data_IF_021437858854
#
_entry.id   IF_021437858854
#
_cell.length_a   1.000
_cell.length_b   1.000
_cell.length_c   1.000
_cell.angle_alpha   90.00
_cell.angle_beta   90.00
_cell.angle_gamma   90.00
#
_symmetry.space_group_name_H-M   'P 1'
#
loop_
_entity.id
_entity.type
_entity.pdbx_description
1 polymer ?
#
# COMPACT_ATOMS: atom_id res chain seq x y z
N UNK A 1 -17.49 -30.09 -24.80
CA UNK A 1 -16.16 -31.05 -23.79
C UNK A 1 -15.12 -30.01 -24.25
N UNK A 2 -15.05 -29.59 -26.09
CA UNK A 2 -13.67 -29.28 -26.49
C UNK A 2 -13.45 -27.88 -26.24
N UNK A 3 -14.56 -27.12 -26.31
CA UNK A 3 -14.66 -25.24 -25.68
C UNK A 3 -13.90 -25.78 -24.24
N UNK A 4 -14.55 -26.22 -23.35
CA UNK A 4 -14.12 -26.33 -22.51
C UNK A 4 -12.51 -26.42 -22.09
N UNK A 5 -11.95 -26.82 -22.19
CA UNK A 5 -10.56 -26.85 -22.66
C UNK A 5 -9.87 -26.27 -23.04
N UNK A 6 -10.67 -25.60 -23.79
CA UNK A 6 -9.57 -24.48 -24.77
C UNK A 6 -10.27 -23.07 -23.96
N UNK A 7 -11.14 -23.08 -23.00
CA UNK A 7 -10.92 -21.78 -22.10
C UNK A 7 -10.39 -21.77 -20.80
N UNK A 8 -10.22 -23.17 -20.22
CA UNK A 8 -9.10 -23.53 -19.27
C UNK A 8 -7.83 -23.33 -19.47
N UNK A 9 -7.29 -23.68 -20.76
CA UNK A 9 -5.96 -23.42 -21.25
C UNK A 9 -5.69 -22.10 -21.76
N UNK A 10 -6.89 -21.24 -21.97
CA UNK A 10 -6.57 -19.93 -22.39
C UNK A 10 -6.39 -19.13 -20.61
N UNK A 11 -6.98 -19.42 -19.09
CA UNK A 11 -7.40 -19.01 -18.29
C UNK A 11 -6.20 -19.45 -17.95
N UNK A 12 -5.24 -20.18 -18.25
CA UNK A 12 -3.57 -20.96 -17.43
C UNK A 12 -2.48 -20.23 -18.19
N UNK A 13 -2.86 -19.07 -18.79
CA UNK A 13 -1.78 -18.06 -19.43
C UNK A 13 -2.08 -17.00 -18.76
N UNK A 14 -3.02 -15.94 -18.50
CA UNK A 14 -3.27 -15.07 -17.18
C UNK A 14 -3.17 -15.60 -15.51
N UNK A 15 -3.54 -16.31 -14.83
CA UNK A 15 -3.55 -16.75 -13.86
C UNK A 15 -1.83 -16.98 -13.72
N UNK A 16 -0.96 -16.43 -12.64
CA UNK A 16 -0.22 -17.11 -11.91
C UNK A 16 0.03 -18.48 -11.43
N UNK A 17 0.79 -19.47 -11.79
CA UNK A 17 -0.05 -20.67 -11.43
C UNK A 17 1.45 -21.05 -10.99
N UNK A 18 2.38 -20.57 -10.90
CA UNK A 18 3.38 -21.26 -10.22
C UNK A 18 4.18 -22.76 -11.17
N UNK A 19 5.60 -23.18 -10.87
CA UNK A 19 6.45 -23.81 -11.63
C UNK A 19 5.41 -25.70 -11.39
N UNK A 20 4.62 -25.62 -10.39
CA UNK A 20 3.73 -26.76 -10.23
C UNK A 20 2.63 -27.24 -11.10
N UNK A 21 2.60 -27.07 -12.50
CA UNK A 21 2.21 -27.09 -13.60
C UNK A 21 1.63 -28.23 -14.07
N UNK A 22 2.51 -29.18 -13.64
CA UNK A 22 2.12 -30.65 -13.96
C UNK A 22 0.23 -31.21 -13.20
N UNK A 23 0.09 -30.31 -12.39
CA UNK A 23 -1.16 -30.96 -11.62
C UNK A 23 -2.11 -30.19 -11.03
N UNK A 24 -2.50 -29.25 -12.32
CA UNK A 24 -3.48 -28.26 -11.86
C UNK A 24 -4.93 -29.19 -12.15
N UNK A 25 -5.86 -28.67 -10.94
CA UNK A 25 -7.50 -29.82 -11.27
C UNK A 25 -7.94 -27.65 -12.12
N UNK A 26 -9.62 -28.30 -12.37
CA UNK A 26 -9.80 -27.11 -12.72
C UNK A 26 -10.66 -26.39 -11.50
N UNK A 27 -11.12 -27.14 -10.45
CA UNK A 27 -11.15 -26.49 -9.23
C UNK A 27 -9.86 -25.48 -8.69
N UNK A 28 -8.99 -25.80 -8.65
CA UNK A 28 -7.22 -24.91 -8.24
C UNK A 28 -7.06 -23.49 -9.00
N UNK A 29 -7.56 -23.94 -10.19
CA UNK A 29 -7.62 -23.01 -11.45
C UNK A 29 -7.97 -21.93 -11.38
N UNK A 30 -9.94 -22.48 -10.93
CA UNK A 30 -10.90 -21.29 -10.33
C UNK A 30 -10.79 -20.57 -9.46
N UNK A 31 -9.70 -21.40 -8.05
CA UNK A 31 -9.98 -20.49 -7.17
C UNK A 31 -8.77 -19.36 -7.12
N UNK A 32 -7.62 -19.94 -8.08
CA UNK A 32 -6.40 -18.83 -8.59
C UNK A 32 -6.89 -18.05 -9.07
N UNK A 33 -7.82 -18.18 -9.94
CA UNK A 33 -8.05 -16.57 -10.61
C UNK A 33 -9.08 -16.05 -10.23
N UNK A 34 -9.67 -16.46 -9.26
CA UNK A 34 -10.95 -15.69 -8.30
C UNK A 34 -9.38 -14.74 -7.55
N UNK A 35 -8.84 -15.76 -7.09
CA UNK A 35 -7.89 -14.77 -6.12
C UNK A 35 -7.07 -13.94 -6.61
N UNK A 36 -6.49 -14.46 -8.06
CA UNK A 36 -5.36 -12.93 -8.74
C UNK A 36 -6.62 -12.19 -9.72
N UNK A 37 -7.75 -11.89 -9.50
CA UNK A 37 -8.75 -10.94 -9.70
C UNK A 37 -8.63 -9.74 -8.82
N UNK A 38 -8.99 -10.44 -7.70
CA UNK A 38 -9.46 -9.86 -6.28
C UNK A 38 -7.76 -9.03 -5.90
N UNK A 39 -6.38 -9.84 -6.09
CA UNK A 39 -5.42 -8.71 -6.17
C UNK A 39 -5.48 -7.70 -7.18
N UNK A 40 -5.46 -8.11 -8.41
CA UNK A 40 -5.16 -6.78 -9.10
C UNK A 40 -6.14 -5.82 -8.74
N UNK A 41 -7.30 -5.90 -8.25
CA UNK A 41 -7.88 -4.86 -7.97
C UNK A 41 -7.84 -4.06 -6.55
N UNK A 42 -7.19 -4.92 -5.54
CA UNK A 42 -6.58 -4.26 -4.62
C UNK A 42 -4.99 -3.42 -5.00
N UNK A 43 -4.47 -3.99 -6.49
CA UNK A 43 -2.89 -3.39 -6.37
C UNK A 43 -3.56 -1.65 -6.94
N UNK A 44 -4.88 -1.93 -8.16
CA UNK A 44 -5.10 -0.72 -8.85
C UNK A 44 -5.61 0.32 -7.46
N UNK A 45 -5.90 -0.49 -6.87
CA UNK A 45 -6.66 0.46 -5.53
C UNK A 45 -5.21 1.36 -5.15
N UNK A 46 -4.62 0.86 -4.59
CA UNK A 46 -3.38 1.19 -3.83
C UNK A 46 -2.35 1.86 -5.33
N UNK A 47 -2.65 1.67 -6.14
CA UNK A 47 -2.09 2.58 -7.43
C UNK A 47 -2.36 3.88 -7.47
N UNK A 48 -3.73 3.93 -7.69
CA UNK A 48 -4.55 4.65 -7.57
C UNK A 48 -4.25 5.64 -6.57
N UNK A 49 -4.34 5.26 -5.33
CA UNK A 49 -4.14 5.67 -3.81
C UNK A 49 -2.45 6.76 -3.83
N UNK A 50 -1.46 6.25 -4.75
CA UNK A 50 -0.17 6.66 -4.63
C UNK A 50 -0.19 7.42 -5.30
N UNK A 51 -0.98 7.07 -6.80
CA UNK A 51 -0.73 8.36 -7.74
C UNK A 51 -1.88 9.51 -7.49
N UNK A 52 -2.40 9.36 -6.67
CA UNK A 52 -3.03 10.73 -5.87
C UNK A 52 -1.87 11.37 -5.29
N UNK A 53 -1.47 10.80 -4.01
CA UNK A 53 -0.59 11.38 -3.33
C UNK A 53 0.68 11.98 -4.04
N UNK A 54 1.24 11.06 -4.88
CA UNK A 54 2.03 11.82 -5.55
C UNK A 54 2.11 13.31 -6.96
N UNK A 55 0.77 13.78 -7.27
CA UNK A 55 -0.12 14.51 -7.67
C UNK A 55 -0.44 15.36 -6.73
N UNK A 56 -0.66 15.29 -5.06
CA UNK A 56 -0.60 16.34 -4.20
C UNK A 56 0.74 17.16 -3.94
N UNK A 57 1.63 16.08 -3.48
CA UNK A 57 3.10 16.41 -3.28
C UNK A 57 3.38 17.35 -4.51
N UNK A 58 3.46 16.97 -5.80
CA UNK A 58 4.06 17.76 -6.77
C UNK A 58 2.86 18.98 -7.03
N UNK A 59 1.87 19.23 -6.26
CA UNK A 59 1.02 20.33 -6.43
C UNK A 59 1.80 21.43 -5.53
N UNK A 60 1.95 20.47 -4.36
CA UNK A 60 2.48 21.38 -3.33
C UNK A 60 4.10 22.53 -3.67
N UNK A 61 4.86 21.22 -4.10
CA UNK A 61 6.21 21.34 -4.75
C UNK A 61 5.88 22.44 -5.62
N UNK A 62 5.35 22.56 -6.79
CA UNK A 62 5.25 23.49 -7.40
C UNK A 62 5.13 24.83 -6.91
N UNK A 63 3.93 24.80 -6.37
CA UNK A 63 3.41 25.87 -5.47
C UNK A 63 5.00 26.74 -4.28
N UNK A 64 5.43 25.90 -3.63
CA UNK A 64 6.46 25.86 -2.61
C UNK A 64 7.91 26.62 -3.74
N UNK A 65 8.17 26.06 -4.68
CA UNK A 65 8.92 26.37 -5.88
C UNK A 65 8.52 28.18 -6.24
N UNK A 66 7.62 28.43 -6.71
CA UNK A 66 6.79 29.49 -6.86
C UNK A 66 6.70 30.59 -6.15
N UNK A 67 6.43 30.38 -4.71
CA UNK A 67 6.71 30.88 -3.31
C UNK A 67 8.12 31.33 -3.27
N UNK A 68 9.26 30.24 -3.47
CA UNK A 68 10.77 30.98 -3.16
C UNK A 68 11.40 31.93 -4.18
N UNK A 69 10.84 31.33 -5.71
CA UNK A 69 11.01 32.01 -7.20
C UNK A 69 10.67 33.76 -7.06
N UNK A 70 9.23 34.09 -6.22
CA UNK A 70 9.08 35.16 -6.52
C UNK A 70 9.22 36.10 -5.15
N UNK A 71 9.54 34.75 -3.91
CA UNK A 71 10.21 35.54 -2.77
C UNK A 71 11.95 36.18 -3.13
N UNK A 72 12.78 35.07 -4.39
CA UNK A 72 14.04 35.76 -4.22
C UNK A 72 13.88 36.66 -5.77
N UNK A 73 12.76 36.90 -6.35
CA UNK A 73 12.44 37.75 -7.47
C UNK A 73 12.22 39.28 -6.50
N UNK A 74 11.80 39.58 -5.52
CA UNK A 74 11.60 40.80 -5.01
C UNK A 74 12.54 41.33 -4.41
N UNK A 75 13.50 39.83 -3.65
CA UNK A 75 14.64 40.36 -2.81
C UNK A 75 16.06 40.80 -4.25
N UNK A 76 15.90 40.65 -5.33
CA UNK A 76 16.80 40.81 -6.15
C UNK A 76 16.21 42.34 -6.95
N UNK A 77 14.91 42.64 -6.84
CA UNK A 77 14.46 43.81 -7.51
C UNK A 77 14.64 45.53 -6.84
N UNK A 78 15.24 45.25 -5.34
CA UNK A 78 15.71 46.32 -5.04
C UNK A 78 17.14 46.57 -4.80
N UNK A 79 18.20 46.32 -5.91
CA UNK A 79 19.05 47.18 -5.47
C UNK A 79 19.88 47.53 -6.77
N UNK A 80 19.22 48.99 -6.97
CA UNK A 80 20.20 49.51 -7.79
C UNK A 80 20.88 50.14 -7.00
N UNK A 81 22.16 49.87 -7.25
CA UNK A 81 23.63 49.37 -7.07
C UNK A 81 23.85 51.45 -6.50
N UNK A 82 23.92 51.50 -5.19
CA UNK A 82 25.51 52.23 -4.42
C UNK A 82 25.71 51.54 -3.50
N UNK A 83 27.49 50.97 -4.06
CA UNK A 83 28.34 50.85 -2.80
C UNK A 83 28.37 49.88 -1.38
N UNK A 84 29.07 48.59 -2.34
CA UNK A 84 30.73 48.48 -1.49
C UNK A 84 31.21 47.45 -1.61
N UNK A 85 32.81 47.52 -1.72
CA UNK A 85 33.61 46.77 -1.28
C UNK A 85 33.61 45.71 -0.22
N UNK A 86 33.70 44.25 -0.75
CA UNK A 86 33.81 43.13 0.19
C UNK A 86 35.11 42.49 -0.27
N UNK A 87 36.50 42.86 -0.18
CA UNK A 87 37.10 41.98 -0.67
C UNK A 87 37.66 40.81 0.66
N UNK A 88 37.29 39.16 -0.16
CA UNK A 88 38.06 38.74 0.46
C UNK A 88 38.41 37.40 0.09
N UNK A 89 40.15 37.94 -0.55
CA UNK A 89 40.98 36.77 -0.63
C UNK A 89 40.71 35.50 -0.64
N UNK A 90 41.30 34.69 -1.47
CA UNK A 90 41.73 32.99 -0.83
C UNK A 90 40.92 32.27 -1.32
N UNK A 91 40.62 31.65 -2.37
CA UNK A 91 40.61 30.40 -3.00
C UNK A 91 40.57 28.94 -1.43
N UNK A 92 39.23 28.32 -1.64
CA UNK A 92 39.62 27.06 -1.31
C UNK A 92 38.56 25.89 -2.08
N UNK A 93 39.48 25.05 -3.11
CA UNK A 93 38.92 24.03 -3.71
C UNK A 93 38.23 22.95 -2.74
N UNK A 94 36.99 22.66 -2.57
CA UNK A 94 35.87 21.95 -2.04
C UNK A 94 36.17 21.09 -3.01
N UNK A 95 36.97 19.59 -2.88
CA UNK A 95 36.55 18.34 -3.73
C UNK A 95 35.27 18.02 -3.31
N UNK A 96 34.08 18.03 -4.08
CA UNK A 96 33.00 17.12 -3.21
C UNK A 96 33.24 15.73 -3.95
N UNK A 97 33.91 14.63 -3.10
CA UNK A 97 33.94 13.01 -3.36
C UNK A 97 32.85 12.91 -2.93
N UNK A 98 32.32 11.46 -3.85
CA UNK A 98 30.95 11.27 -3.66
C UNK A 98 30.21 10.83 -2.30
N UNK A 99 29.26 10.75 -2.21
CA UNK A 99 28.65 9.94 -1.46
C UNK A 99 28.20 8.80 -2.26
N UNK A 100 28.91 7.44 -1.53
CA UNK A 100 28.45 6.52 -1.88
C UNK A 100 27.68 6.07 -0.78
N UNK A 101 26.36 6.00 -1.14
CA UNK A 101 25.12 5.36 -0.18
C UNK A 101 25.52 3.82 -0.07
N UNK A 102 26.03 3.33 1.08
CA UNK A 102 25.85 2.33 1.52
C UNK A 102 24.87 2.02 1.86
N UNK A 103 23.59 1.15 1.25
CA UNK A 103 22.36 0.96 2.30
C UNK A 103 23.08 0.13 3.49
N UNK A 104 23.19 0.26 4.41
CA UNK A 104 23.62 0.09 5.80
C UNK A 104 22.02 -0.63 6.64
N UNK A 105 22.10 -1.98 6.69
CA UNK A 105 21.03 -2.97 7.32
C UNK A 105 20.94 -2.15 8.61
N UNK A 106 19.90 -1.36 8.42
CA UNK A 106 19.03 -1.16 9.54
C UNK A 106 18.35 -2.61 10.19
N UNK A 107 18.29 -3.40 10.67
CA UNK A 107 17.55 -4.64 11.61
C UNK A 107 16.59 -3.53 12.47
N UNK A 108 15.32 -3.67 12.31
CA UNK A 108 14.43 -3.46 12.97
C UNK A 108 13.25 -4.52 13.22
N UNK A 109 13.82 -5.71 14.06
CA UNK A 109 12.45 -6.54 14.40
C UNK A 109 11.30 -5.67 14.96
N UNK A 110 10.36 -5.65 14.64
CA UNK A 110 8.88 -5.55 14.94
C UNK A 110 8.57 -6.70 16.10
N UNK A 111 8.86 -7.24 17.14
CA UNK A 111 8.31 -7.98 17.96
C UNK A 111 7.10 -7.93 18.33
N UNK A 112 5.48 -8.26 17.22
CA UNK A 112 4.85 -8.47 17.58
C UNK A 112 4.63 -10.31 18.16
N UNK A 113 4.47 -9.68 19.71
CA UNK A 113 3.91 -11.41 20.55
C UNK A 113 2.86 -11.01 20.89
N UNK A 114 2.07 -11.93 20.39
CA UNK A 114 0.50 -12.41 21.37
C UNK A 114 0.25 -13.48 20.06
N UNK A 115 -0.47 -14.88 20.45
CA UNK A 115 -0.87 -15.36 21.67
C UNK A 115 -1.64 -16.53 21.29
N UNK A 116 -1.20 -17.89 21.15
CA UNK A 116 -2.55 -18.72 21.09
C UNK A 116 -2.90 -19.37 19.47
N UNK A 117 -2.35 -20.46 19.70
CA UNK A 117 -2.62 -21.82 18.04
C UNK A 117 -3.95 -22.30 18.72
N UNK A 118 -5.29 -21.81 18.26
CA UNK A 118 -6.07 -22.98 18.51
C UNK A 118 -6.92 -23.15 17.65
N UNK A 119 -6.20 -24.84 17.20
CA UNK A 119 -6.69 -25.58 16.16
C UNK A 119 -8.45 -25.92 16.49
N UNK A 120 -9.78 -25.50 15.86
CA UNK A 120 -10.82 -26.07 15.62
C UNK A 120 -11.14 -26.57 14.40
N UNK A 121 -10.84 -27.88 14.68
CA UNK A 121 -11.19 -29.10 13.56
C UNK A 121 -12.97 -28.96 14.13
N UNK A 122 -14.03 -28.66 13.30
CA UNK A 122 -15.43 -29.58 13.88
C UNK A 122 -16.54 -28.88 12.90
N UNK A 123 -17.12 -29.79 11.95
CA UNK A 123 -18.41 -29.10 11.48
C UNK A 123 -18.96 -30.41 11.09
N UNK A 124 -19.42 -31.43 12.07
CA UNK A 124 -20.25 -32.38 12.13
C UNK A 124 -21.58 -32.37 12.19
N UNK A 125 -22.44 -32.37 11.14
CA UNK A 125 -23.85 -32.35 11.68
C UNK A 125 -24.54 -33.49 12.95
N UNK A 126 -25.54 -32.43 13.40
CA UNK A 126 -26.69 -33.10 14.20
C UNK A 126 -27.89 -32.39 14.15
N UNK A 127 -28.96 -32.60 13.70
CA UNK A 127 -30.37 -32.02 14.24
C UNK A 127 -30.97 -32.66 15.47
N UNK A 128 -31.11 -32.14 16.48
CA UNK A 128 -32.60 -32.53 17.54
C UNK A 128 -32.78 -31.26 18.19
N UNK A 129 -34.08 -31.33 18.36
CA UNK A 129 -35.11 -30.59 19.58
C UNK A 129 -34.49 -30.86 20.60
N UNK A 130 -35.19 -29.51 21.53
CA UNK A 130 -36.20 -29.57 22.39
C UNK A 130 -35.69 -28.34 23.43
N UNK A 131 -36.02 -27.25 24.05
CA UNK A 131 -37.01 -27.17 24.79
C UNK A 131 -36.22 -25.46 25.75
N UNK A 132 -37.18 -25.01 25.45
CA UNK A 132 -37.30 -23.77 27.27
C UNK A 132 -37.35 -22.26 26.92
N UNK A 133 -38.15 -21.75 25.86
CA UNK A 133 -38.34 -20.11 26.35
C UNK A 133 -38.93 -19.75 27.70
N UNK A 134 -37.94 -19.36 28.01
CA UNK A 134 -37.96 -18.58 29.88
C UNK A 134 -38.48 -16.98 29.38
N UNK A 135 -39.68 -16.42 29.67
CA UNK A 135 -39.98 -15.01 29.60
C UNK A 135 -39.45 -14.46 30.91
N UNK A 136 -39.36 -12.98 30.48
CA UNK A 136 -38.96 -12.43 32.12
C UNK A 136 -39.95 -11.57 31.99
N UNK A 137 -41.15 -11.13 33.13
CA UNK A 137 -41.75 -10.09 33.17
C UNK A 137 -41.19 -8.84 33.86
N UNK A 138 -41.54 -7.75 33.06
CA UNK A 138 -41.29 -6.26 34.27
C UNK A 138 -42.63 -5.89 33.84
N UNK A 139 -43.55 -5.97 35.29
CA UNK A 139 -44.01 -4.97 35.16
C UNK A 139 -43.62 -3.56 35.97
N UNK A 140 -43.65 -2.27 35.49
CA UNK A 140 -44.11 -1.05 35.82
C UNK A 140 -45.37 0.19 35.43
N UNK A 141 -46.32 -0.37 35.79
CA UNK A 141 -47.82 0.36 35.63
C UNK A 141 -46.97 2.24 36.44
N UNK A 142 -47.68 2.71 35.56
CA UNK A 142 -47.75 4.08 35.73
C UNK A 142 -48.98 3.94 36.62
N UNK A 143 -48.85 5.31 37.74
CA UNK A 143 -50.28 6.44 37.88
C UNK A 143 -49.66 6.82 39.39
#
# INVERSE_FOLDING_TARGET
RAKLRLYLEQLKKLVPLGPDSTRHTTLSLLKRAKMHIKKLEEQDRKALNVKEQLQREHRYLKRRLEQLSVSGSVERIRTDSMGSTISTDSEQEVDIEGMEFTPGEADSIDSISDGEEEEEEEEEDHYSAKGGFGFPQKNRRFS
#
